data_IF_078939154484
#
_entry.id   IF_078939154484
#
_cell.length_a   1.000
_cell.length_b   1.000
_cell.length_c   1.000
_cell.angle_alpha   90.00
_cell.angle_beta   90.00
_cell.angle_gamma   90.00
#
_symmetry.space_group_name_H-M   'P 1'
#
loop_
_entity.id
_entity.type
_entity.pdbx_description
1 polymer ?
#
# COMPACT_ATOMS: atom_id res chain seq x y z
N UNK A 1 -6.39 -4.54 -8.16
CA UNK A 1 -5.26 -3.68 -7.69
C UNK A 1 -3.96 -4.42 -7.43
N UNK A 2 -2.85 -4.53 -7.66
CA UNK A 2 -2.14 -5.47 -7.05
C UNK A 2 -1.44 -4.44 -5.73
N UNK A 3 -1.59 -4.73 -4.24
CA UNK A 3 -0.91 -4.05 -3.12
C UNK A 3 -2.51 -2.88 -2.40
N UNK A 4 -3.18 -2.93 -3.07
CA UNK A 4 -4.68 -1.98 -2.42
C UNK A 4 -5.95 -3.13 -2.87
N UNK A 5 -6.66 -3.28 -1.08
CA UNK A 5 -7.41 -3.88 -0.89
C UNK A 5 -8.66 -3.07 -0.26
N UNK A 6 -9.89 -3.72 -0.73
CA UNK A 6 -10.98 -2.55 0.01
C UNK A 6 -11.78 -3.67 1.13
N UNK A 7 -11.47 -3.00 2.59
CA UNK A 7 -11.75 -3.93 3.88
C UNK A 7 -13.40 -3.65 3.96
N UNK A 8 -14.43 -4.42 3.49
CA UNK A 8 -15.73 -3.94 3.51
C UNK A 8 -16.03 -4.04 4.97
N UNK A 9 -15.94 -4.91 5.76
CA UNK A 9 -16.31 -4.03 7.47
C UNK A 9 -16.24 -2.65 7.92
N UNK A 10 -14.98 -2.09 7.61
CA UNK A 10 -14.44 -1.22 8.38
C UNK A 10 -15.04 -0.05 6.57
N UNK A 11 -15.13 -0.51 6.23
CA UNK A 11 -15.29 0.99 4.59
C UNK A 11 -13.88 1.52 4.23
N UNK A 12 -12.75 1.00 4.37
CA UNK A 12 -11.44 1.08 3.60
C UNK A 12 -10.75 0.49 3.21
N UNK A 13 -10.01 1.53 2.70
CA UNK A 13 -8.98 0.99 1.81
C UNK A 13 -7.47 0.65 2.22
N UNK A 14 -7.03 -0.63 2.36
CA UNK A 14 -5.91 -0.97 3.04
C UNK A 14 -4.88 -0.69 1.75
N UNK A 15 -3.95 0.09 1.87
CA UNK A 15 -2.53 -0.21 1.04
C UNK A 15 -1.42 -1.32 1.44
N UNK A 16 -0.82 -2.09 0.60
CA UNK A 16 0.39 -2.80 1.04
C UNK A 16 1.58 -3.35 0.00
N UNK A 17 2.25 -3.66 -0.08
CA UNK A 17 3.77 -3.28 -0.83
C UNK A 17 4.57 -4.93 -0.26
N UNK A 18 5.03 -5.00 -1.87
CA UNK A 18 6.15 -6.75 -1.36
C UNK A 18 6.76 -5.97 -1.75
N UNK A 19 7.89 -6.30 -1.08
CA UNK A 19 8.97 -5.49 -1.17
C UNK A 19 10.30 -6.90 -0.37
N UNK A 20 11.69 -7.26 -1.77
CA UNK A 20 12.05 -8.52 -0.82
C UNK A 20 11.26 -9.61 -0.49
N UNK A 21 10.43 -9.93 -1.20
CA UNK A 21 8.95 -10.97 -0.84
C UNK A 21 8.52 -11.15 0.49
N UNK A 22 8.77 -9.44 1.37
CA UNK A 22 7.96 -9.37 2.70
C UNK A 22 6.82 -8.44 2.27
N UNK A 23 5.56 -9.16 3.08
CA UNK A 23 4.55 -7.73 2.69
C UNK A 23 4.36 -6.68 3.68
N UNK A 24 4.71 -5.47 3.28
CA UNK A 24 5.15 -4.51 4.33
C UNK A 24 3.72 -3.76 4.16
N UNK A 25 2.68 -3.53 5.65
CA UNK A 25 1.74 -2.95 5.46
C UNK A 25 1.93 -1.33 5.26
N UNK A 26 1.26 -0.37 4.65
CA UNK A 26 1.38 1.21 4.32
C UNK A 26 0.23 2.03 4.84
N UNK A 27 -0.94 1.18 5.50
CA UNK A 27 -1.94 1.81 6.11
C UNK A 27 -3.25 1.37 5.69
N UNK A 28 -3.87 2.13 6.05
CA UNK A 28 -5.20 1.87 6.13
C UNK A 28 -6.18 3.31 5.66
N UNK A 29 -7.18 3.36 4.78
CA UNK A 29 -7.20 4.95 4.01
C UNK A 29 -8.87 4.88 3.82
N UNK A 30 -9.65 6.13 3.63
CA UNK A 30 -11.30 6.15 3.56
C UNK A 30 -11.08 6.30 2.29
N UNK A 31 -10.17 6.77 1.07
CA UNK A 31 -10.25 6.99 -0.16
C UNK A 31 -9.34 5.96 -1.06
N UNK A 32 -10.00 5.52 -1.99
CA UNK A 32 -9.22 4.52 -2.57
C UNK A 32 -7.78 5.48 -3.52
N UNK A 33 -7.69 6.56 -3.96
CA UNK A 33 -6.84 7.32 -4.38
C UNK A 33 -5.98 7.40 -3.62
N UNK A 34 -6.22 7.86 -2.40
CA UNK A 34 -5.23 7.65 -0.91
C UNK A 34 -4.55 6.45 -0.84
N UNK A 35 -5.21 5.20 -0.69
CA UNK A 35 -4.72 3.86 -0.95
C UNK A 35 -3.34 3.71 -2.01
N UNK A 36 -3.59 4.35 -3.37
CA UNK A 36 -3.12 3.84 -4.35
C UNK A 36 -1.63 4.94 -4.50
N UNK A 37 -1.77 6.59 -4.09
CA UNK A 37 -0.90 7.39 -3.71
C UNK A 37 -0.06 6.90 -2.36
N UNK A 38 -0.26 6.25 -1.43
CA UNK A 38 0.86 5.33 -0.21
C UNK A 38 1.35 4.57 -1.20
N UNK A 39 0.85 3.58 -1.76
CA UNK A 39 1.65 2.84 -2.52
C UNK A 39 2.57 3.14 -3.32
N UNK A 40 2.35 4.43 -4.30
CA UNK A 40 3.07 4.85 -5.06
C UNK A 40 4.31 5.46 -4.21
N UNK A 41 4.14 6.18 -3.46
CA UNK A 41 4.62 6.46 -2.39
C UNK A 41 5.87 5.59 -1.59
N UNK A 42 5.40 4.78 -1.27
CA UNK A 42 6.35 2.99 -0.98
C UNK A 42 6.88 2.70 -2.01
N UNK A 43 6.39 2.25 -3.27
CA UNK A 43 7.02 1.87 -4.15
C UNK A 43 8.78 2.68 -4.39
N UNK A 44 8.45 3.97 -4.32
CA UNK A 44 9.65 4.85 -4.71
C UNK A 44 10.68 4.90 -3.13
N UNK A 45 9.99 5.03 -2.23
CA UNK A 45 10.81 5.14 -0.61
C UNK A 45 11.78 3.23 -0.65
N UNK A 46 10.96 1.95 -0.79
CA UNK A 46 11.69 1.28 -0.71
C UNK A 46 12.25 0.95 -1.92
N UNK A 47 12.30 1.61 -3.31
CA UNK A 47 13.41 1.32 -4.39
C UNK A 47 14.49 1.36 -3.89
N UNK A 48 14.54 3.15 -2.79
CA UNK A 48 15.94 3.13 -2.55
C UNK A 48 16.42 2.15 -1.55
N UNK A 49 15.73 1.63 -0.76
CA UNK A 49 16.03 0.60 0.36
C UNK A 49 16.97 -0.25 -0.01
N UNK A 50 17.17 -0.67 -1.24
CA UNK A 50 17.69 -1.98 -2.07
C UNK A 50 19.05 -1.51 -2.54
N UNK A 51 19.33 -0.14 -2.36
CA UNK A 51 21.13 0.22 -2.44
C UNK A 51 21.88 -0.26 -2.04
#
# INVERSE_FOLDING_TARGET
>A
MKGVSFHKRDALWMAHIIVEGKRKHLGCFKKQEEAIAARKAAESEFAKQAA
#
